data_IF_515393427157
#
_entry.id   IF_515393427157
#
_cell.length_a   1.000
_cell.length_b   1.000
_cell.length_c   1.000
_cell.angle_alpha   90.00
_cell.angle_beta   90.00
_cell.angle_gamma   90.00
#
_symmetry.space_group_name_H-M   'P 1'
#
loop_
_entity.id
_entity.type
_entity.pdbx_description
1 polymer ?
#
# COMPACT_ATOMS: atom_id res chain seq x y z
N UNK A 1 -30.39 25.36 -12.41
CA UNK A 1 -30.11 26.92 -12.37
C UNK A 1 -31.24 27.30 -11.46
N UNK A 2 -30.78 28.23 -9.90
CA UNK A 2 -31.72 29.40 -9.61
C UNK A 2 -31.99 30.43 -10.53
N UNK A 3 -33.09 31.28 -9.82
CA UNK A 3 -33.29 32.49 -10.60
C UNK A 3 -32.22 33.25 -10.39
N UNK A 4 -31.24 33.68 -9.75
CA UNK A 4 -30.45 34.45 -9.54
C UNK A 4 -28.84 33.80 -10.93
N UNK A 5 -28.79 32.38 -10.72
CA UNK A 5 -27.78 32.17 -11.69
C UNK A 5 -28.44 32.30 -13.24
N UNK A 6 -29.58 32.09 -13.39
CA UNK A 6 -30.15 32.02 -14.59
C UNK A 6 -29.88 33.69 -15.04
N UNK A 7 -30.30 34.32 -14.20
CA UNK A 7 -30.42 35.88 -14.23
C UNK A 7 -28.94 36.15 -14.66
N UNK A 8 -28.24 35.99 -13.95
CA UNK A 8 -26.66 36.32 -14.32
C UNK A 8 -25.85 35.79 -15.24
N UNK A 9 -26.31 34.33 -16.20
CA UNK A 9 -25.78 34.33 -17.42
C UNK A 9 -26.30 34.98 -18.64
N UNK A 10 -28.32 35.07 -18.18
CA UNK A 10 -28.87 36.22 -19.05
C UNK A 10 -27.83 37.39 -19.21
N UNK A 11 -27.35 37.69 -18.71
CA UNK A 11 -26.68 39.31 -18.25
C UNK A 11 -25.32 39.30 -19.25
N UNK A 12 -24.78 38.01 -18.64
CA UNK A 12 -23.58 37.70 -19.42
C UNK A 12 -23.84 37.52 -20.66
N UNK A 13 -24.52 36.97 -21.27
CA UNK A 13 -24.87 36.81 -22.36
C UNK A 13 -25.24 38.13 -23.13
N UNK A 14 -25.86 39.01 -23.01
CA UNK A 14 -26.52 40.14 -23.24
C UNK A 14 -25.17 40.89 -23.61
N UNK A 15 -24.49 40.81 -22.51
CA UNK A 15 -23.20 41.49 -22.59
C UNK A 15 -22.37 41.71 -23.39
N UNK A 16 -22.03 40.24 -23.33
CA UNK A 16 -20.97 39.59 -24.64
C UNK A 16 -21.63 39.93 -26.09
N UNK A 17 -22.80 39.69 -26.77
CA UNK A 17 -23.34 39.69 -27.95
C UNK A 17 -23.76 41.95 -27.98
N UNK A 18 -23.64 42.81 -26.56
CA UNK A 18 -23.56 44.26 -27.32
C UNK A 18 -22.22 44.36 -27.99
N UNK A 19 -22.05 45.57 -28.48
CA UNK A 19 -21.44 46.49 -29.45
C UNK A 19 -20.24 46.67 -28.75
N UNK A 20 -20.20 47.05 -27.34
CA UNK A 20 -18.77 47.53 -26.19
C UNK A 20 -19.15 46.32 -25.01
N UNK A 21 -18.95 45.08 -25.19
CA UNK A 21 -18.71 43.85 -24.57
C UNK A 21 -17.85 44.17 -23.09
N UNK A 22 -16.76 45.02 -23.16
CA UNK A 22 -15.88 45.46 -22.13
C UNK A 22 -16.89 46.16 -21.19
N UNK A 23 -17.13 47.51 -21.69
CA UNK A 23 -17.96 48.21 -20.89
C UNK A 23 -19.63 47.71 -20.24
N UNK A 24 -20.06 46.67 -20.82
CA UNK A 24 -21.45 45.92 -20.41
C UNK A 24 -21.05 45.33 -19.86
N UNK A 25 -20.01 44.24 -19.54
CA UNK A 25 -19.52 43.33 -18.40
C UNK A 25 -18.84 44.19 -17.47
N UNK A 26 -17.91 45.17 -17.70
CA UNK A 26 -17.66 45.91 -16.49
C UNK A 26 -19.02 46.85 -15.56
N UNK A 27 -20.14 46.45 -16.12
CA UNK A 27 -21.17 47.24 -15.27
C UNK A 27 -22.02 46.56 -14.65
N UNK A 28 -21.29 44.93 -15.01
CA UNK A 28 -22.11 43.90 -14.51
C UNK A 28 -21.81 43.68 -13.00
N UNK A 29 -22.34 44.35 -12.26
CA UNK A 29 -21.80 44.32 -10.27
C UNK A 29 -21.91 42.87 -9.95
N UNK A 30 -22.50 42.21 -10.83
CA UNK A 30 -23.08 40.68 -10.15
C UNK A 30 -21.63 39.84 -9.73
N UNK A 31 -21.20 39.82 -8.49
CA UNK A 31 -20.38 38.78 -8.60
C UNK A 31 -20.57 37.38 -8.99
N UNK A 32 -20.03 36.67 -9.06
CA UNK A 32 -20.09 34.91 -9.43
C UNK A 32 -21.08 34.39 -8.43
N UNK A 33 -22.38 33.77 -8.47
CA UNK A 33 -23.13 33.05 -7.98
C UNK A 33 -22.53 32.38 -6.56
N UNK A 34 -22.68 32.38 -5.36
CA UNK A 34 -21.54 31.44 -4.52
C UNK A 34 -22.38 30.04 -4.64
N UNK A 35 -23.24 29.76 -4.99
CA UNK A 35 -23.82 28.92 -5.59
C UNK A 35 -23.22 27.69 -6.54
N UNK A 36 -22.49 28.53 -7.35
CA UNK A 36 -21.77 28.34 -8.35
C UNK A 36 -20.69 27.43 -8.04
N UNK A 37 -19.81 28.62 -7.42
CA UNK A 37 -18.71 28.36 -6.53
C UNK A 37 -18.50 27.04 -5.40
N UNK A 38 -19.35 27.25 -4.58
CA UNK A 38 -19.88 26.31 -3.13
C UNK A 38 -20.33 24.50 -4.71
N UNK A 39 -20.82 24.71 -5.54
CA UNK A 39 -21.40 23.31 -6.30
C UNK A 39 -19.90 22.92 -7.39
N UNK A 40 -18.94 23.86 -7.76
CA UNK A 40 -17.84 23.80 -8.66
C UNK A 40 -16.78 23.06 -7.80
N UNK A 41 -16.80 23.62 -5.80
CA UNK A 41 -16.00 22.75 -4.99
C UNK A 41 -16.53 21.11 -4.22
N UNK A 42 -17.72 21.54 -4.06
CA UNK A 42 -18.23 19.93 -3.80
C UNK A 42 -18.17 19.34 -5.12
N UNK A 43 -18.15 19.46 -6.92
CA UNK A 43 -18.15 18.10 -7.70
C UNK A 43 -16.52 18.05 -7.57
N UNK A 44 -15.47 18.98 -7.27
CA UNK A 44 -14.15 18.60 -7.48
C UNK A 44 -13.84 17.89 -6.33
N UNK A 45 -14.34 17.69 -4.94
CA UNK A 45 -14.28 16.60 -3.98
C UNK A 45 -15.00 15.11 -4.41
N UNK A 46 -15.91 15.72 -4.88
CA UNK A 46 -17.37 14.16 -5.20
C UNK A 46 -16.67 13.78 -6.01
N UNK A 47 -15.85 14.09 -7.80
CA UNK A 47 -15.82 13.46 -8.72
C UNK A 47 -14.52 12.87 -9.06
N UNK A 48 -13.39 13.46 -7.84
CA UNK A 48 -12.14 13.42 -7.92
C UNK A 48 -11.38 12.46 -6.62
N UNK A 49 -11.26 11.14 -6.13
CA UNK A 49 -11.16 10.50 -5.31
C UNK A 49 -10.34 11.07 -5.22
N UNK A 50 -8.71 11.58 -5.30
CA UNK A 50 -7.84 12.06 -4.05
C UNK A 50 -7.78 13.47 -3.44
N UNK A 51 -8.79 14.49 -4.44
CA UNK A 51 -8.97 15.34 -3.90
C UNK A 51 -10.45 15.41 -2.35
N UNK A 52 -11.27 14.33 -2.40
CA UNK A 52 -11.88 13.93 -1.53
C UNK A 52 -11.48 13.21 -0.42
N UNK A 53 -10.27 12.38 -0.78
CA UNK A 53 -9.50 12.30 0.71
C UNK A 53 -8.77 13.34 1.23
N UNK A 54 -8.56 14.50 0.84
CA UNK A 54 -7.54 15.16 1.30
C UNK A 54 -8.45 16.30 2.19
N UNK A 55 -9.75 15.99 2.47
CA UNK A 55 -10.12 17.21 3.55
C UNK A 55 -9.74 18.35 3.06
N UNK A 56 -9.73 18.87 2.20
CA UNK A 56 -9.61 19.78 1.13
C UNK A 56 -10.58 21.40 2.00
N UNK A 57 -9.84 22.47 2.84
CA UNK A 57 -10.36 23.58 4.27
C UNK A 57 -10.75 24.67 3.12
N UNK A 58 -11.88 25.09 2.82
CA UNK A 58 -12.09 26.81 1.80
C UNK A 58 -11.30 27.46 2.76
N UNK A 59 -10.38 28.31 2.09
CA UNK A 59 -10.03 29.30 2.46
C UNK A 59 -9.91 30.81 1.99
N UNK A 60 -10.73 31.78 2.86
CA UNK A 60 -10.64 33.18 2.16
C UNK A 60 -9.74 34.19 2.74
N UNK A 61 -8.34 34.10 2.38
CA UNK A 61 -7.54 35.33 2.23
C UNK A 61 -6.17 34.28 3.04
N UNK A 62 -5.19 35.35 3.02
CA UNK A 62 -3.37 34.70 3.79
C UNK A 62 -4.32 34.46 5.05
N UNK A 63 -4.22 33.09 5.38
CA UNK A 63 -4.12 32.32 6.75
C UNK A 63 -3.02 31.84 7.27
N UNK A 64 -2.49 32.35 8.49
CA UNK A 64 -1.87 31.43 9.03
C UNK A 64 -2.31 29.97 9.94
N UNK A 65 -2.01 29.09 9.86
CA UNK A 65 -1.92 28.12 10.36
C UNK A 65 -1.06 27.55 11.46
N UNK A 66 -1.78 27.66 12.73
CA UNK A 66 -0.52 26.94 13.54
C UNK A 66 -1.17 25.44 13.67
N UNK A 67 0.12 24.47 13.31
CA UNK A 67 0.96 22.80 13.41
C UNK A 67 1.10 23.12 15.02
N UNK A 68 0.59 21.86 15.44
CA UNK A 68 1.32 21.15 16.29
C UNK A 68 2.37 20.25 15.97
N UNK A 69 3.64 20.84 16.25
CA UNK A 69 5.27 20.39 16.07
C UNK A 69 5.62 18.96 16.75
N UNK A 70 4.78 18.98 17.40
CA UNK A 70 5.33 18.26 18.91
C UNK A 70 4.68 16.53 18.87
N UNK A 71 4.32 16.77 17.91
CA UNK A 71 3.72 14.55 18.03
C UNK A 71 2.91 14.31 19.05
N UNK A 72 2.58 13.38 19.13
CA UNK A 72 1.71 12.18 20.02
C UNK A 72 3.19 12.82 21.49
N UNK A 73 2.17 13.54 22.55
CA UNK A 73 2.53 13.62 23.45
C UNK A 73 2.65 12.73 24.55
N UNK A 74 2.76 12.19 25.75
CA UNK A 74 2.32 11.07 26.74
C UNK A 74 2.09 12.34 28.08
N UNK A 75 0.69 11.60 28.51
CA UNK A 75 0.47 11.95 29.76
C UNK A 75 1.65 11.25 31.02
N UNK A 76 2.25 11.31 31.77
CA UNK A 76 2.57 10.54 32.45
C UNK A 76 1.50 10.50 33.98
N UNK A 77 1.75 8.90 34.21
CA UNK A 77 0.80 8.38 35.24
C UNK A 77 2.01 8.66 36.63
N UNK A 78 1.35 9.53 37.85
CA UNK A 78 1.95 10.00 39.35
C UNK A 78 0.83 9.61 40.48
N UNK A 79 1.46 9.35 41.62
CA UNK A 79 0.44 8.40 42.42
C UNK A 79 -0.54 10.13 42.69
N UNK A 80 -1.84 10.27 43.58
CA UNK A 80 -2.91 10.93 43.33
C UNK A 80 -2.16 12.45 44.59
N UNK A 81 -0.63 11.79 44.81
CA UNK A 81 -0.23 13.19 45.61
C UNK A 81 1.12 13.67 45.24
N UNK A 82 1.54 13.30 43.99
CA UNK A 82 2.72 13.46 43.92
C UNK A 82 2.08 15.12 42.54
N UNK A 83 3.55 15.68 42.53
CA UNK A 83 3.11 16.88 42.25
C UNK A 83 3.46 16.44 40.24
N UNK A 84 2.40 17.17 39.50
CA UNK A 84 2.42 17.16 38.15
C UNK A 84 3.84 17.50 37.64
N UNK A 85 4.60 16.82 36.91
CA UNK A 85 5.92 16.94 36.83
C UNK A 85 5.98 17.29 35.70
N UNK A 86 5.39 16.74 34.72
CA UNK A 86 5.34 17.12 33.36
C UNK A 86 4.77 18.52 32.40
N UNK A 87 5.57 19.49 31.66
CA UNK A 87 4.23 20.30 31.37
C UNK A 87 4.66 20.04 30.05
N UNK A 88 3.31 19.98 29.19
CA UNK A 88 3.61 19.07 27.72
C UNK A 88 3.46 20.54 26.80
N UNK A 89 4.95 20.57 26.49
CA UNK A 89 5.39 21.48 25.69
C UNK A 89 4.78 22.15 24.27
N UNK A 90 3.69 23.27 24.20
CA UNK A 90 3.13 23.63 23.15
C UNK A 90 4.36 23.66 21.92
N UNK A 91 4.40 22.60 21.19
CA UNK A 91 5.45 23.26 20.01
C UNK A 91 4.22 23.47 18.52
N UNK A 92 3.75 24.55 18.82
CA UNK A 92 3.15 25.32 17.75
C UNK A 92 3.64 25.96 16.91
N UNK A 93 3.97 25.81 15.55
CA UNK A 93 5.19 26.08 14.25
C UNK A 93 3.84 27.51 13.42
N UNK A 94 4.24 28.32 13.78
CA UNK A 94 3.37 29.70 12.65
C UNK A 94 3.45 29.06 11.05
N UNK A 95 3.36 28.63 10.40
CA UNK A 95 3.11 28.65 9.16
C UNK A 95 1.99 29.51 8.19
N UNK A 96 3.19 30.64 7.75
CA UNK A 96 2.70 31.42 6.83
C UNK A 96 2.08 30.76 5.44
N UNK A 97 0.93 30.89 5.03
CA UNK A 97 0.20 30.10 3.94
C UNK A 97 0.04 31.15 2.83
N UNK A 98 1.45 31.09 1.85
CA UNK A 98 0.82 32.15 0.90
C UNK A 98 0.42 31.05 -0.14
N UNK A 99 -0.79 32.00 -0.66
CA UNK A 99 -1.38 31.40 -1.60
C UNK A 99 -1.17 31.10 -2.99
N UNK A 100 -0.62 29.96 -3.64
CA UNK A 100 -0.75 30.30 -5.13
C UNK A 100 -1.68 30.06 -5.60
N UNK A 101 -1.07 30.86 -7.12
CA UNK A 101 -2.04 31.31 -7.85
C UNK A 101 -2.71 30.48 -8.90
N UNK A 102 -3.45 29.07 -9.10
CA UNK A 102 -3.91 28.17 -10.12
C UNK A 102 -4.85 29.35 -11.13
N UNK A 103 -4.63 29.22 -12.46
CA UNK A 103 -5.19 30.07 -13.10
C UNK A 103 -5.64 29.17 -14.85
N UNK A 104 -7.39 28.90 -15.00
CA UNK A 104 -7.16 28.13 -15.91
C UNK A 104 -8.35 29.46 -16.95
N UNK A 105 -7.56 28.95 -18.40
CA UNK A 105 -8.45 29.52 -19.47
C UNK A 105 -9.35 28.98 -20.26
N UNK A 106 -11.03 29.89 -20.19
CA UNK A 106 -11.62 29.46 -20.89
C UNK A 106 -12.37 29.96 -22.69
N UNK A 107 -11.48 29.30 -23.32
CA UNK A 107 -11.97 30.04 -24.81
C UNK A 107 -13.51 29.78 -24.88
N UNK A 108 -14.21 30.67 -25.06
CA UNK A 108 -15.80 31.00 -25.79
C UNK A 108 -15.87 31.51 -27.19
N UNK A 109 -16.23 30.70 -28.51
CA UNK A 109 -16.70 31.03 -29.19
C UNK A 109 -17.71 31.80 -29.46
N UNK A 110 -18.27 33.35 -30.16
CA UNK A 110 -19.20 33.86 -30.05
C UNK A 110 -20.54 32.69 -30.53
N UNK A 111 -20.24 31.95 -31.66
CA UNK A 111 -21.54 30.91 -31.91
C UNK A 111 -21.71 30.07 -30.65
N UNK A 112 -20.92 30.01 -29.74
CA UNK A 112 -21.30 29.09 -28.94
C UNK A 112 -22.73 29.61 -28.00
N UNK A 113 -22.62 31.18 -27.82
CA UNK A 113 -23.33 32.18 -26.94
C UNK A 113 -24.69 31.91 -27.49
N UNK A 114 -24.67 31.29 -28.94
CA UNK A 114 -26.30 31.14 -29.49
C UNK A 114 -27.21 30.00 -28.66
N UNK A 115 -26.27 28.96 -28.29
CA UNK A 115 -26.97 27.90 -27.54
C UNK A 115 -27.62 28.11 -25.95
N UNK A 116 -27.50 29.58 -25.66
CA UNK A 116 -28.31 29.91 -24.17
C UNK A 116 -27.63 29.35 -22.62
N UNK A 117 -28.24 30.29 -21.89
CA UNK A 117 -27.78 30.40 -20.32
C UNK A 117 -27.40 28.73 -19.69
N UNK A 118 -28.29 27.92 -19.91
CA UNK A 118 -28.37 26.86 -19.34
C UNK A 118 -27.19 25.93 -20.38
N UNK A 119 -27.19 25.86 -21.35
CA UNK A 119 -25.57 25.42 -22.57
C UNK A 119 -24.29 25.99 -21.68
N UNK A 120 -24.20 27.37 -21.75
CA UNK A 120 -23.26 27.95 -20.85
C UNK A 120 -22.66 27.78 -19.61
N UNK A 121 -23.57 27.31 -18.76
CA UNK A 121 -23.70 27.06 -17.21
C UNK A 121 -22.73 25.99 -17.59
N UNK A 122 -23.53 24.57 -18.05
CA UNK A 122 -23.03 23.19 -18.16
C UNK A 122 -21.55 23.34 -18.71
N UNK A 123 -21.42 23.56 -19.85
CA UNK A 123 -19.99 23.94 -19.97
C UNK A 123 -18.84 24.68 -19.19
N UNK A 124 -19.31 26.02 -19.00
CA UNK A 124 -18.11 26.61 -17.84
C UNK A 124 -18.20 25.57 -16.93
N UNK A 125 -18.80 24.96 -15.73
CA UNK A 125 -18.80 23.84 -14.77
C UNK A 125 -17.98 22.99 -15.62
N UNK A 126 -18.31 21.99 -16.90
CA UNK A 126 -17.49 21.38 -17.02
C UNK A 126 -15.89 20.97 -17.20
N UNK A 127 -16.37 22.45 -17.74
CA UNK A 127 -14.37 22.94 -18.18
C UNK A 127 -13.75 23.34 -17.37
N UNK A 128 -14.11 23.96 -16.23
CA UNK A 128 -13.65 24.54 -14.88
C UNK A 128 -13.14 23.12 -14.19
N UNK A 129 -13.91 22.41 -13.88
CA UNK A 129 -13.96 21.09 -12.87
C UNK A 129 -12.67 20.60 -13.09
N UNK A 130 -12.83 20.04 -14.50
CA UNK A 130 -11.59 19.25 -15.38
C UNK A 130 -10.34 20.20 -14.77
N UNK A 131 -10.36 20.92 -15.48
CA UNK A 131 -8.89 21.93 -15.60
C UNK A 131 -8.64 22.33 -14.18
N UNK A 132 -9.50 22.51 -13.09
CA UNK A 132 -8.84 23.09 -11.93
C UNK A 132 -8.68 21.87 -11.14
N UNK A 133 -9.63 20.47 -11.16
CA UNK A 133 -9.23 19.30 -10.44
C UNK A 133 -7.88 18.50 -11.20
N UNK A 134 -7.33 18.62 -12.49
CA UNK A 134 -6.52 18.18 -13.11
C UNK A 134 -4.91 19.20 -12.67
N UNK A 135 -4.99 20.21 -12.60
CA UNK A 135 -4.32 21.19 -12.32
C UNK A 135 -3.85 21.25 -10.39
N UNK A 136 -5.03 20.83 -9.52
CA UNK A 136 -5.23 20.94 -8.22
C UNK A 136 -4.19 19.41 -7.77
N UNK A 137 -4.74 18.28 -8.38
CA UNK A 137 -4.10 17.33 -8.42
C UNK A 137 -2.27 16.75 -9.14
N UNK A 138 -2.19 17.96 -10.22
CA UNK A 138 -0.99 17.98 -10.32
C UNK A 138 0.28 18.51 -9.13
N UNK A 139 -0.34 19.75 -8.51
CA UNK A 139 0.12 20.58 -7.56
C UNK A 139 0.34 19.35 -6.45
N UNK A 140 -0.33 18.60 -5.81
CA UNK A 140 -0.70 17.85 -4.87
C UNK A 140 0.43 16.42 -4.89
N UNK A 141 0.50 16.22 -6.00
CA UNK A 141 1.41 14.77 -6.30
C UNK A 141 2.47 15.71 -6.41
N UNK A 142 2.63 16.51 -7.50
CA UNK A 142 4.04 16.89 -7.95
C UNK A 142 4.79 18.42 -7.35
N UNK A 143 3.91 19.21 -6.98
CA UNK A 143 3.98 20.46 -7.33
C UNK A 143 5.51 20.85 -6.20
N UNK A 144 6.23 21.89 -6.91
CA UNK A 144 7.79 21.88 -6.54
C UNK A 144 8.15 22.59 -5.28
N UNK A 145 6.26 23.25 -4.79
CA UNK A 145 6.72 24.42 -3.28
C UNK A 145 6.80 25.66 -4.25
N UNK A 146 7.33 25.91 -5.39
CA UNK A 146 8.32 27.07 -5.87
C UNK A 146 6.56 27.76 -6.87
N UNK A 147 5.68 28.62 -6.26
CA UNK A 147 4.75 29.05 -7.08
C UNK A 147 3.68 27.80 -7.06
N UNK A 148 3.53 27.07 -6.30
CA UNK A 148 2.24 25.81 -6.56
C UNK A 148 2.59 25.05 -5.09
N UNK A 149 1.79 24.38 -4.56
CA UNK A 149 1.63 23.68 -3.88
C UNK A 149 2.99 22.41 -3.06
N UNK A 150 3.31 22.17 -2.22
CA UNK A 150 4.37 21.49 -2.02
C UNK A 150 4.14 19.98 -2.33
N UNK A 151 4.11 19.05 -3.42
CA UNK A 151 3.47 17.55 -3.52
C UNK A 151 4.13 16.65 -2.84
N UNK A 152 3.25 15.62 -2.64
CA UNK A 152 3.17 14.21 -1.99
C UNK A 152 4.71 13.60 -2.16
N UNK A 153 5.10 14.21 -3.25
CA UNK A 153 6.73 13.40 -4.20
C UNK A 153 7.65 13.99 -3.32
N UNK A 154 7.69 15.48 -2.73
CA UNK A 154 8.74 15.78 -2.02
C UNK A 154 9.17 16.00 -0.99
N UNK A 155 10.14 16.25 -0.57
CA UNK A 155 10.46 16.25 0.58
C UNK A 155 10.45 17.34 1.32
N UNK A 156 9.56 17.00 2.84
CA UNK A 156 9.50 18.22 3.71
C UNK A 156 10.60 18.08 5.15
N UNK A 157 9.73 19.40 5.68
CA UNK A 157 10.30 19.12 7.29
C UNK A 157 11.99 20.21 7.65
N UNK A 158 12.39 20.10 8.87
CA UNK A 158 13.75 20.68 9.10
C UNK A 158 14.98 20.22 8.17
N UNK A 159 16.05 20.87 7.63
CA UNK A 159 16.98 20.33 7.63
C UNK A 159 16.95 20.13 5.77
N UNK A 160 15.57 20.52 5.01
CA UNK A 160 15.87 20.04 3.93
C UNK A 160 15.99 20.70 2.92
N UNK A 161 16.94 21.14 2.19
CA UNK A 161 17.82 21.68 1.18
C UNK A 161 16.30 22.33 0.11
N UNK A 162 16.16 23.53 0.06
CA UNK A 162 15.48 23.76 -0.82
C UNK A 162 15.94 25.07 -1.73
N UNK A 163 16.42 25.01 -3.28
CA UNK A 163 16.80 25.32 -3.82
C UNK A 163 16.34 25.88 -4.78
N UNK A 164 16.12 27.68 -4.46
CA UNK A 164 15.93 28.32 -5.52
C UNK A 164 14.22 28.92 -5.10
N UNK A 165 13.57 27.98 -4.20
CA UNK A 165 11.97 27.85 -3.72
C UNK A 165 11.35 26.48 -4.13
N UNK A 166 12.37 25.59 -4.48
CA UNK A 166 12.04 24.24 -5.01
C UNK A 166 12.79 23.23 -3.82
N UNK A 167 11.44 22.04 -3.71
CA UNK A 167 11.23 20.91 -2.81
C UNK A 167 12.22 19.98 -2.84
N UNK A 168 13.06 19.44 -2.91
CA UNK A 168 13.32 18.09 -3.57
C UNK A 168 12.85 16.78 -3.67
N UNK A 169 12.75 15.89 -5.11
CA UNK A 169 12.13 14.70 -4.87
C UNK A 169 12.63 13.60 -3.89
N UNK A 170 11.65 13.15 -3.24
CA UNK A 170 11.85 11.94 -2.51
C UNK A 170 12.58 10.31 -3.56
N UNK A 171 13.32 9.80 -3.09
CA UNK A 171 14.14 8.43 -3.80
C UNK A 171 13.00 7.68 -3.72
N UNK A 172 12.56 6.88 -5.00
CA UNK A 172 11.99 5.94 -5.39
C UNK A 172 12.40 4.58 -4.42
N UNK A 173 11.67 4.10 -3.54
CA UNK A 173 11.49 2.57 -2.84
C UNK A 173 11.33 1.40 -4.40
N UNK A 174 12.28 0.76 -4.60
CA UNK A 174 11.64 -0.25 -5.43
C UNK A 174 10.80 -1.52 -5.04
N UNK A 175 9.77 -1.32 -5.42
CA UNK A 175 8.57 -2.45 -5.07
C UNK A 175 8.73 -3.60 -6.59
N UNK A 176 8.96 -5.18 -6.31
CA UNK A 176 8.44 -5.93 -7.05
C UNK A 176 7.54 -6.87 -6.59
N UNK A 177 6.71 -6.66 -5.50
CA UNK A 177 5.46 -7.22 -5.20
C UNK A 177 4.43 -6.42 -4.10
N UNK A 178 3.28 -6.40 -4.31
CA UNK A 178 2.14 -5.85 -3.64
C UNK A 178 2.04 -7.19 -1.94
N UNK A 179 3.18 -7.81 -1.61
CA UNK A 179 2.97 -8.68 -0.28
C UNK A 179 3.30 -8.24 1.15
N UNK A 180 2.91 -8.84 1.84
CA UNK A 180 3.09 -9.00 3.65
C UNK A 180 4.03 -7.66 3.97
N UNK A 181 5.77 -8.60 3.46
CA UNK A 181 6.86 -8.57 3.54
C UNK A 181 7.02 -6.78 3.10
N UNK A 182 7.06 -6.35 2.08
CA UNK A 182 7.48 -5.35 1.29
C UNK A 182 6.51 -4.45 1.66
N UNK A 183 5.04 -4.47 1.61
CA UNK A 183 4.49 -3.76 1.74
C UNK A 183 4.31 -2.87 3.27
N UNK A 184 4.46 -4.42 4.21
CA UNK A 184 4.93 -4.05 5.95
C UNK A 184 6.32 -2.93 6.14
N UNK A 185 7.52 -3.15 5.06
CA UNK A 185 8.55 -2.47 5.31
C UNK A 185 8.27 -0.74 4.54
N UNK A 186 7.75 -0.80 4.09
CA UNK A 186 6.97 1.04 3.81
C UNK A 186 6.06 1.33 4.63
N UNK A 187 5.01 0.69 4.91
CA UNK A 187 4.36 0.72 5.93
C UNK A 187 4.91 1.65 7.24
N UNK A 188 6.29 0.82 7.75
CA UNK A 188 6.63 0.46 9.03
C UNK A 188 7.65 2.36 8.82
N UNK A 189 7.96 3.09 7.49
CA UNK A 189 8.51 3.82 7.56
C UNK A 189 7.59 5.16 7.73
N UNK A 190 6.34 4.87 7.66
CA UNK A 190 4.88 6.20 8.06
C UNK A 190 5.07 5.99 9.59
N UNK A 191 5.09 4.60 9.94
CA UNK A 191 4.14 4.72 11.81
C UNK A 191 5.64 5.02 12.58
N UNK A 192 6.89 5.84 12.01
CA UNK A 192 7.10 6.82 12.91
C UNK A 192 7.36 8.03 11.73
N UNK A 193 7.28 9.67 12.83
CA UNK A 193 6.82 10.52 12.09
C UNK A 193 8.60 11.15 11.73
N UNK A 194 9.14 12.22 11.62
CA UNK A 194 10.16 12.63 11.07
C UNK A 194 10.91 13.09 11.97
N UNK A 195 10.26 13.15 13.75
CA UNK A 195 11.30 13.07 14.66
C UNK A 195 11.40 11.72 15.47
N UNK A 196 11.38 10.80 14.76
CA UNK A 196 11.54 9.05 15.09
C UNK A 196 10.49 8.53 16.39
N UNK A 197 9.33 9.11 16.88
CA UNK A 197 8.03 9.08 17.13
C UNK A 197 7.16 8.11 16.56
N UNK A 198 6.92 6.75 17.13
CA UNK A 198 5.82 6.15 16.82
C UNK A 198 4.48 6.91 16.59
N UNK A 199 3.81 6.32 15.54
CA UNK A 199 2.35 6.74 15.45
C UNK A 199 1.41 5.73 14.63
N UNK A 200 0.62 5.62 15.04
CA UNK A 200 -0.79 4.90 14.08
C UNK A 200 -0.55 5.11 12.94
N UNK A 201 -0.65 3.78 11.94
CA UNK A 201 -0.85 4.29 10.63
C UNK A 201 -2.39 3.95 9.93
N UNK A 202 -3.14 5.12 9.32
CA UNK A 202 -4.21 5.00 9.03
C UNK A 202 -4.51 6.14 7.44
N UNK A 203 -6.11 5.44 7.44
CA UNK A 203 -6.40 6.70 5.75
C UNK A 203 -4.69 6.28 5.17
N UNK A 204 -5.01 4.77 4.15
CA UNK A 204 -3.80 4.75 3.43
C UNK A 204 -4.32 4.66 2.15
N UNK A 205 -3.43 5.53 1.56
CA UNK A 205 -3.74 5.47 -0.07
C UNK A 205 -2.63 5.12 -0.65
N UNK A 206 -2.93 4.28 -1.65
CA UNK A 206 -1.93 3.78 -3.23
C UNK A 206 -2.42 5.19 -4.67
N UNK A 207 -1.76 5.97 -5.01
CA UNK A 207 -1.91 6.86 -5.99
C UNK A 207 -0.90 5.96 -7.52
N UNK A 208 -1.50 5.76 -8.33
CA UNK A 208 -0.96 4.99 -9.26
C UNK A 208 -1.50 6.12 -10.93
N UNK A 209 -0.56 6.21 -11.55
CA UNK A 209 -1.06 6.16 -12.91
C UNK A 209 -2.00 5.19 -13.50
N UNK A 210 -3.23 5.69 -13.73
CA UNK A 210 -4.32 4.35 -14.63
C UNK A 210 -3.69 3.97 -15.83
N UNK A 211 -3.19 3.87 -16.39
CA UNK A 211 -2.16 2.83 -17.55
C UNK A 211 -1.65 1.70 -16.46
N UNK A 212 -0.95 2.21 -15.77
CA UNK A 212 -0.37 1.26 -14.77
C UNK A 212 -0.94 0.30 -13.42
N UNK A 213 -2.31 1.27 -13.31
CA UNK A 213 -3.44 0.26 -12.98
C UNK A 213 -3.55 -0.70 -13.45
N UNK A 214 -3.99 -0.43 -14.49
CA UNK A 214 -4.41 -1.55 -15.97
C UNK A 214 -3.50 -2.80 -15.71
N UNK A 215 -1.67 -2.14 -16.13
CA UNK A 215 -0.67 -3.10 -16.53
C UNK A 215 -0.03 -3.81 -15.49
N UNK A 216 0.33 -3.01 -14.29
CA UNK A 216 0.80 -3.76 -13.41
C UNK A 216 -0.15 -4.18 -11.47
N UNK A 217 -0.72 -2.79 -11.40
CA UNK A 217 -1.49 -2.64 -10.14
C UNK A 217 -2.39 -3.99 -9.79
N UNK A 218 -3.18 -3.97 -11.04
CA UNK A 218 -4.65 -4.75 -10.92
C UNK A 218 -3.98 -6.50 -10.99
N UNK A 219 -3.01 -6.75 -12.09
CA UNK A 219 -2.24 -8.38 -11.94
C UNK A 219 -1.87 -8.48 -10.41
N UNK A 220 -1.30 -7.44 -9.90
CA UNK A 220 -0.27 -7.42 -8.66
C UNK A 220 -1.12 -7.67 -7.64
N UNK A 221 -2.65 -7.33 -7.59
CA UNK A 221 -3.52 -7.25 -6.47
C UNK A 221 -4.53 -8.10 -6.66
N UNK A 222 -5.14 -8.75 -7.40
CA UNK A 222 -5.42 -10.02 -7.95
C UNK A 222 -5.15 -11.08 -7.97
N UNK A 223 -5.55 -12.24 -7.24
CA UNK A 223 -5.36 -13.81 -7.79
C UNK A 223 -6.64 -14.88 -7.68
N UNK A 224 -6.50 -15.64 -8.81
CA UNK A 224 -7.84 -16.23 -9.20
C UNK A 224 -7.40 -18.04 -8.21
N UNK A 225 -8.43 -17.76 -7.63
CA UNK A 225 -8.80 -19.11 -6.79
C UNK A 225 -9.19 -20.22 -7.73
N UNK A 226 -8.71 -21.16 -6.87
CA UNK A 226 -9.06 -22.59 -7.14
C UNK A 226 -10.34 -22.98 -8.03
N UNK A 227 -11.43 -22.21 -7.54
CA UNK A 227 -12.93 -22.12 -7.78
C UNK A 227 -13.18 -20.81 -8.82
N UNK A 228 -11.95 -20.79 -9.56
CA UNK A 228 -11.78 -19.39 -10.69
C UNK A 228 -12.34 -18.25 -10.39
N UNK A 229 -12.20 -18.28 -8.97
CA UNK A 229 -12.83 -16.27 -8.55
C UNK A 229 -11.32 -15.68 -8.24
N UNK A 230 -11.63 -14.26 -8.87
CA UNK A 230 -10.88 -13.62 -8.49
C UNK A 230 -10.77 -12.99 -6.95
N UNK A 231 -9.75 -12.86 -6.42
CA UNK A 231 -9.54 -12.01 -5.26
C UNK A 231 -8.42 -11.13 -4.94
N UNK A 232 -9.10 -9.91 -3.89
CA UNK A 232 -8.32 -9.24 -3.57
C UNK A 232 -6.91 -10.40 -2.70
N UNK A 233 -5.80 -9.69 -3.14
CA UNK A 233 -4.40 -10.18 -2.27
C UNK A 233 -3.87 -9.52 -1.68
N UNK A 234 -4.30 -7.78 -1.56
CA UNK A 234 -3.68 -6.61 -0.83
C UNK A 234 -3.73 -6.99 0.52
N UNK A 235 -2.78 -7.59 1.30
CA UNK A 235 -2.92 -7.36 2.75
C UNK A 235 -3.15 -6.34 3.49
N UNK A 236 -3.21 -5.18 3.19
CA UNK A 236 -3.27 -3.93 4.04
C UNK A 236 -4.25 -3.18 3.86
N UNK A 237 -5.09 -2.90 4.50
CA UNK A 237 -6.51 -1.70 4.03
C UNK A 237 -6.19 -0.57 3.07
N UNK A 238 -6.02 -0.71 2.28
CA UNK A 238 -5.63 0.76 1.48
C UNK A 238 -6.59 0.92 0.09
N UNK A 239 -6.46 2.36 0.12
CA UNK A 239 -7.66 2.55 -0.92
C UNK A 239 -6.52 2.89 -2.45
N UNK A 240 -6.78 2.27 -3.60
CA UNK A 240 -6.02 2.44 -4.53
C UNK A 240 -6.73 3.43 -5.59
N UNK A 241 -6.18 4.53 -5.50
CA UNK A 241 -6.77 5.90 -6.59
C UNK A 241 -5.92 6.29 -7.70
N UNK A 242 -6.73 6.03 -8.69
CA UNK A 242 -6.06 6.24 -10.31
C UNK A 242 -6.00 8.09 -10.44
N UNK A 243 -4.76 8.10 -11.00
CA UNK A 243 -4.78 10.10 -10.69
C UNK A 243 -3.70 10.21 -12.01
N UNK A 244 -3.82 11.00 -13.23
CA UNK A 244 -3.13 11.10 -14.14
C UNK A 244 -1.89 11.94 -13.57
N UNK A 245 -1.92 12.18 -12.65
CA UNK A 245 -0.49 13.22 -12.14
C UNK A 245 0.42 12.55 -11.67
N UNK A 246 0.44 11.16 -11.69
CA UNK A 246 1.48 10.46 -10.95
C UNK A 246 2.08 9.62 -12.30
N UNK A 247 3.28 9.69 -12.22
CA UNK A 247 4.32 9.45 -13.62
C UNK A 247 4.11 7.76 -13.58
N UNK A 248 4.09 7.72 -15.16
CA UNK A 248 4.15 6.38 -15.64
C UNK A 248 4.94 5.57 -14.64
N UNK A 249 5.61 4.32 -14.12
CA UNK A 249 6.58 3.72 -13.16
C UNK A 249 7.00 3.90 -12.22
N UNK A 250 5.40 5.03 -11.51
CA UNK A 250 5.86 5.36 -9.77
C UNK A 250 4.59 4.99 -9.74
N UNK A 251 4.62 4.94 -7.78
CA UNK A 251 3.20 5.42 -7.39
C UNK A 251 3.27 6.39 -5.82
N UNK A 252 2.74 6.37 -5.04
CA UNK A 252 2.57 7.39 -4.18
C UNK A 252 2.08 6.53 -3.08
N UNK A 253 2.58 6.09 -2.23
CA UNK A 253 1.89 5.30 -0.83
C UNK A 253 1.71 6.22 0.44
N UNK A 254 0.72 6.57 1.11
CA UNK A 254 0.65 7.40 2.38
C UNK A 254 -0.30 7.34 2.70
N UNK A 255 -0.40 8.48 4.18
CA UNK A 255 -1.93 8.56 4.60
C UNK A 255 -2.26 9.76 3.91
N UNK A 256 -3.35 9.60 3.68
CA UNK A 256 -4.31 10.87 3.14
C UNK A 256 -4.30 12.10 4.29
N UNK A 257 -4.84 11.62 5.16
CA UNK A 257 -5.27 12.92 6.64
C UNK A 257 -4.30 13.70 6.76
N UNK A 258 -2.59 12.96 6.54
CA UNK A 258 -1.27 13.87 6.39
C UNK A 258 -1.26 14.76 5.67
N UNK A 259 -2.06 15.02 4.65
CA UNK A 259 -1.65 16.19 3.85
C UNK A 259 -2.88 17.39 4.15
N UNK A 260 -2.18 18.12 4.05
CA UNK A 260 -2.84 19.65 4.36
C UNK A 260 -3.08 20.29 2.80
N UNK A 261 -4.39 20.71 2.41
CA UNK A 261 -5.07 21.27 1.12
C UNK A 261 -5.63 22.11 1.25
N UNK A 262 -5.08 23.80 1.15
CA UNK A 262 -6.46 24.68 1.83
C UNK A 262 -6.41 25.49 0.25
N UNK A 263 -8.06 25.30 -0.35
CA UNK A 263 -8.10 25.88 -1.13
C UNK A 263 -8.96 26.91 -1.38
N UNK A 264 -9.18 28.42 -2.48
CA UNK A 264 -10.10 29.19 -2.18
C UNK A 264 -10.30 29.62 -3.61
N UNK A 265 -11.53 30.28 -3.91
CA UNK A 265 -11.45 31.40 -5.10
C UNK A 265 -11.23 32.39 -5.00
N UNK A 266 -10.79 33.45 -5.76
CA UNK A 266 -10.60 35.15 -5.38
C UNK A 266 -11.75 35.45 -5.22
N UNK A 267 -11.42 36.68 -4.28
CA UNK A 267 -12.35 37.09 -3.19
C UNK A 267 -13.64 37.65 -3.71
N UNK A 268 -13.72 38.22 -4.90
CA UNK A 268 -14.57 38.39 -6.00
C UNK A 268 -15.50 37.42 -6.93
N UNK A 269 -15.19 35.73 -7.29
CA UNK A 269 -15.08 34.89 -8.01
C UNK A 269 -15.50 35.53 -9.15
N UNK A 270 -14.79 37.23 -10.02
CA UNK A 270 -14.81 37.33 -11.33
C UNK A 270 -14.04 36.50 -12.32
N UNK A 271 -14.90 36.49 -13.23
CA UNK A 271 -14.50 35.82 -14.48
C UNK A 271 -13.72 37.23 -15.34
N UNK A 272 -12.41 37.05 -15.36
CA UNK A 272 -11.70 38.62 -16.24
C UNK A 272 -12.13 37.48 -17.61
N UNK A 273 -12.30 38.34 -18.42
CA UNK A 273 -12.32 38.52 -19.70
C UNK A 273 -11.49 39.12 -20.89
N UNK A 274 -10.52 38.58 -22.22
CA UNK A 274 -10.06 39.33 -22.88
C UNK A 274 -10.56 39.15 -24.36
N UNK A 275 -10.53 40.30 -25.25
CA UNK A 275 -11.36 40.09 -26.80
C UNK A 275 -10.07 40.58 -27.58
N UNK A 276 -9.14 40.69 -26.87
CA UNK A 276 -8.06 41.20 -27.58
C UNK A 276 -6.82 39.49 -28.16
N UNK A 277 -6.76 38.40 -27.23
CA UNK A 277 -5.57 37.83 -27.56
C UNK A 277 -6.06 36.87 -28.60
N UNK A 278 -7.32 36.47 -28.92
CA UNK A 278 -7.81 35.45 -30.21
C UNK A 278 -9.00 36.57 -30.87
N UNK A 279 -8.81 37.76 -31.31
CA UNK A 279 -9.57 38.51 -31.89
C UNK A 279 -9.90 38.31 -33.63
N UNK A 280 -8.58 37.40 -34.15
CA UNK A 280 -8.71 36.07 -35.41
C UNK A 280 -9.80 35.14 -35.63
N UNK A 281 -9.61 34.72 -34.41
CA UNK A 281 -10.65 33.55 -34.11
C UNK A 281 -12.03 33.49 -33.82
N UNK A 282 -12.47 34.84 -33.70
CA UNK A 282 -13.65 35.16 -33.03
C UNK A 282 -13.55 34.46 -31.61
N UNK A 283 -13.24 33.94 -31.15
CA UNK A 283 -13.01 33.62 -29.33
C UNK A 283 -12.99 34.81 -28.36
N UNK A 284 -13.32 34.56 -27.33
CA UNK A 284 -13.24 35.56 -26.05
C UNK A 284 -12.35 34.21 -25.23
N UNK A 285 -11.49 35.13 -24.62
CA UNK A 285 -10.76 34.20 -23.12
C UNK A 285 -11.57 34.66 -21.82
N UNK A 286 -11.98 33.64 -21.29
CA UNK A 286 -12.38 33.95 -19.94
C UNK A 286 -11.11 33.39 -19.31
N UNK A 287 -10.87 33.75 -18.30
CA UNK A 287 -9.86 33.56 -16.84
C UNK A 287 -10.26 33.10 -15.66
N UNK A 288 -10.53 32.12 -15.26
CA UNK A 288 -10.63 31.71 -13.98
C UNK A 288 -9.39 31.73 -12.56
N UNK A 289 -9.43 32.22 -11.79
CA UNK A 289 -8.54 32.05 -10.73
C UNK A 289 -8.77 31.16 -9.22
N UNK A 290 -8.15 30.07 -9.04
CA UNK A 290 -7.97 29.54 -8.06
C UNK A 290 -6.54 29.81 -7.19
N UNK A 291 -7.19 29.72 -5.76
CA UNK A 291 -5.72 29.78 -4.92
C UNK A 291 -5.66 28.85 -4.30
N UNK A 292 -4.75 28.10 -4.07
CA UNK A 292 -4.46 26.67 -3.50
C UNK A 292 -3.41 27.13 -2.74
N UNK A 293 -2.75 26.20 -1.89
CA UNK A 293 -1.69 25.71 -0.81
C UNK A 293 -1.76 24.60 -0.60
N UNK A 294 -0.78 23.55 -0.67
CA UNK A 294 -0.80 22.28 0.02
C UNK A 294 0.55 21.92 0.15
N UNK A 295 1.00 21.06 1.75
CA UNK A 295 2.00 20.58 1.93
C UNK A 295 1.86 18.88 2.71
N UNK A 296 3.03 18.41 2.56
CA UNK A 296 2.77 16.87 3.88
C UNK A 296 3.41 17.33 5.18
N UNK A 297 2.06 17.45 5.91
CA UNK A 297 2.35 17.50 7.69
C UNK A 297 3.54 17.07 8.20
N UNK A 298 3.90 15.50 7.80
CA UNK A 298 5.24 14.92 7.70
C UNK A 298 6.07 14.63 6.59
N UNK A 299 7.42 14.54 6.37
CA UNK A 299 8.12 13.50 5.45
C UNK A 299 7.68 12.71 5.47
N UNK A 300 7.81 11.39 6.50
CA UNK A 300 7.52 10.14 6.38
C UNK A 300 6.00 9.83 6.37
N UNK A 301 4.97 11.04 5.83
CA UNK A 301 3.59 10.70 5.79
C UNK A 301 3.64 9.99 3.91
N UNK A 302 4.39 9.99 3.45
CA UNK A 302 4.18 9.72 2.11
C UNK A 302 5.24 9.05 1.79
N UNK A 303 5.60 8.28 1.25
CA UNK A 303 6.63 7.65 -0.14
C UNK A 303 6.49 7.54 -1.20
N UNK A 304 7.32 7.87 -2.48
CA UNK A 304 7.67 7.26 -3.82
C UNK A 304 7.99 5.90 -4.11
N UNK A 305 7.20 5.21 -4.57
CA UNK A 305 7.26 3.46 -4.80
C UNK A 305 8.10 3.75 -6.47
N UNK A 306 9.02 2.53 -6.74
CA UNK A 306 9.29 2.58 -8.04
C UNK A 306 8.99 1.17 -8.21
N UNK A 307 7.74 1.04 -9.16
CA UNK A 307 6.46 0.22 -9.55
C UNK A 307 7.37 -0.75 -10.90
N UNK A 308 8.21 -0.34 -11.71
CA UNK A 308 8.35 -0.76 -12.76
C UNK A 308 8.68 -2.39 -12.86
N UNK A 309 9.17 -2.46 -11.91
CA UNK A 309 9.53 -4.48 -11.93
C UNK A 309 8.40 -5.49 -11.22
N UNK A 310 7.13 -4.63 -10.76
CA UNK A 310 6.41 -5.18 -10.08
C UNK A 310 5.93 -5.83 -11.01
N UNK A 311 5.91 -7.63 -10.38
CA UNK A 311 5.36 -8.69 -10.61
C UNK A 311 3.65 -9.21 -10.06
N UNK A 312 3.54 -9.87 -11.46
CA UNK A 312 1.92 -10.55 -10.88
C UNK A 312 2.13 -11.55 -9.74
N UNK A 313 0.71 -11.33 -9.18
CA UNK A 313 0.49 -12.51 -7.89
C UNK A 313 0.89 -13.70 -8.15
N UNK A 314 1.29 -14.62 -8.36
CA UNK A 314 1.59 -15.96 -8.42
C UNK A 314 1.53 -16.69 -7.07
N UNK A 315 0.33 -17.96 -7.16
CA UNK A 315 0.58 -18.63 -6.22
C UNK A 315 1.64 -19.49 -6.47
N UNK A 316 2.63 -19.71 -6.35
CA UNK A 316 3.50 -20.58 -6.39
C UNK A 316 2.71 -22.01 -5.54
N UNK A 317 1.64 -22.92 -6.67
CA UNK A 317 2.08 -24.13 -6.03
C UNK A 317 3.02 -25.06 -5.56
N UNK A 318 3.44 -24.51 -4.23
CA UNK A 318 4.35 -25.18 -3.51
C UNK A 318 3.77 -26.46 -3.43
N UNK A 319 3.85 -27.70 -4.39
CA UNK A 319 3.94 -29.01 -4.46
C UNK A 319 5.05 -29.18 -3.10
N UNK A 320 4.31 -29.41 -2.08
CA UNK A 320 5.07 -30.43 -0.80
C UNK A 320 4.99 -31.26 -1.33
N UNK A 321 6.17 -31.60 -2.00
CA UNK A 321 6.96 -32.77 -1.99
C UNK A 321 7.10 -32.82 -0.73
N UNK A 322 6.79 -33.76 -0.04
CA UNK A 322 7.22 -33.82 1.42
C UNK A 322 8.24 -34.07 1.70
N UNK A 323 9.28 -32.98 1.96
CA UNK A 323 10.90 -33.75 2.32
C UNK A 323 10.42 -34.63 3.32
N UNK A 324 10.92 -36.07 1.93
CA UNK A 324 11.01 -36.96 2.62
C UNK A 324 12.84 -37.16 3.90
N UNK A 325 12.44 -36.62 4.83
CA UNK A 325 13.48 -36.76 5.94
C UNK A 325 13.61 -37.68 6.16
N UNK A 326 14.74 -38.69 5.16
CA UNK A 326 15.55 -39.78 5.39
C UNK A 326 15.72 -40.23 6.89
N UNK A 327 15.47 -41.33 7.20
CA UNK A 327 15.00 -41.75 8.58
C UNK A 327 15.31 -43.17 8.72
N UNK A 328 16.49 -43.78 9.12
CA UNK A 328 16.65 -45.47 9.60
C UNK A 328 16.58 -45.76 10.83
N UNK A 329 15.44 -45.18 11.35
CA UNK A 329 15.72 -45.83 12.91
C UNK A 329 14.21 -46.95 12.85
N UNK A 330 14.59 -47.55 13.86
CA UNK A 330 13.68 -48.56 14.13
C UNK A 330 13.01 -47.92 15.23
N UNK A 331 11.52 -48.48 15.05
CA UNK A 331 10.77 -47.58 16.92
C UNK A 331 10.70 -49.04 17.15
N UNK A 332 10.96 -49.90 16.84
CA UNK A 332 10.63 -51.40 17.68
C UNK A 332 11.47 -52.46 17.39
N UNK A 333 12.25 -53.31 18.46
CA UNK A 333 12.47 -54.33 17.68
C UNK A 333 12.18 -56.00 18.43
N UNK A 334 11.56 -56.91 18.09
CA UNK A 334 11.51 -57.78 18.55
C UNK A 334 11.73 -59.46 18.46
N UNK A 335 12.28 -60.31 18.87
CA UNK A 335 12.72 -61.79 19.12
C UNK A 335 11.77 -62.25 19.93
N UNK A 336 10.27 -62.53 18.94
CA UNK A 336 9.05 -63.58 19.72
C UNK A 336 8.91 -62.74 20.83
N UNK A 337 9.24 -62.86 22.22
CA UNK A 337 8.68 -62.89 23.53
C UNK A 337 9.77 -62.07 24.18
N UNK A 338 10.84 -62.56 23.53
CA UNK A 338 11.92 -62.45 24.38
C UNK A 338 12.21 -60.80 25.06
N UNK A 339 12.42 -60.48 25.95
CA UNK A 339 13.29 -59.15 26.51
C UNK A 339 14.77 -59.04 25.82
N UNK A 340 15.00 -58.45 25.02
CA UNK A 340 16.61 -57.67 25.14
C UNK A 340 16.53 -56.85 25.84
N UNK A 341 18.18 -56.62 26.16
CA UNK A 341 18.97 -56.26 27.22
C UNK A 341 20.44 -55.64 26.48
N UNK A 342 20.01 -54.19 27.01
CA UNK A 342 19.57 -53.79 27.42
C UNK A 342 17.94 -53.42 26.58
N UNK A 343 16.59 -52.61 26.93
CA UNK A 343 15.54 -52.45 27.15
C UNK A 343 15.34 -51.90 25.40
N UNK A 344 14.96 -52.31 24.29
CA UNK A 344 15.27 -51.50 23.24
C UNK A 344 14.97 -49.86 23.15
N UNK A 345 15.57 -49.09 22.79
CA UNK A 345 16.16 -47.98 22.31
C UNK A 345 16.57 -47.39 20.86
N UNK A 346 16.03 -46.77 20.24
CA UNK A 346 15.77 -46.35 18.68
C UNK A 346 17.55 -46.06 18.51
N UNK A 347 18.70 -45.64 19.46
CA UNK A 347 19.56 -44.79 19.40
C UNK A 347 20.33 -46.22 20.09
N UNK A 348 20.30 -46.89 20.30
CA UNK A 348 21.08 -48.54 21.21
C UNK A 348 21.27 -49.17 19.96
N UNK A 349 22.57 -49.57 19.42
CA UNK A 349 22.71 -50.49 18.68
C UNK A 349 22.97 -52.15 18.66
N UNK A 350 22.91 -52.36 20.15
CA UNK A 350 23.39 -53.79 20.24
C UNK A 350 22.41 -54.20 21.67
N UNK A 351 22.46 -54.95 21.38
CA UNK A 351 21.42 -55.87 22.60
C UNK A 351 21.75 -57.50 22.34
N UNK A 352 21.24 -58.22 23.86
CA UNK A 352 21.60 -59.45 23.69
C UNK A 352 20.31 -60.08 24.48
N UNK A 353 20.07 -61.06 23.88
CA UNK A 353 19.05 -62.02 24.71
C UNK A 353 18.91 -63.44 24.50
N UNK A 354 18.45 -64.15 25.72
CA UNK A 354 18.92 -65.58 25.39
C UNK A 354 17.37 -66.32 25.34
N UNK A 355 17.67 -67.57 25.21
CA UNK A 355 16.46 -68.79 24.88
C UNK A 355 17.00 -70.25 24.68
N UNK A 356 16.14 -70.72 25.38
CA UNK A 356 16.17 -72.00 25.08
C UNK A 356 15.47 -72.82 24.04
N UNK A 357 14.57 -71.66 23.32
CA UNK A 357 13.94 -72.31 21.90
C UNK A 357 14.41 -72.27 20.64
N UNK A 358 14.29 -73.57 20.15
CA UNK A 358 14.73 -74.02 18.89
C UNK A 358 15.20 -72.33 17.86
N UNK A 359 14.00 -72.02 17.43
CA UNK A 359 13.35 -70.87 16.77
C UNK A 359 12.70 -69.82 17.75
N UNK A 360 12.66 -68.52 17.19
CA UNK A 360 12.20 -67.41 17.63
C UNK A 360 11.65 -66.76 15.99
N UNK A 361 10.68 -65.90 15.98
CA UNK A 361 10.63 -64.53 15.59
C UNK A 361 11.07 -63.82 15.16
N UNK A 362 11.35 -63.03 13.86
CA UNK A 362 12.30 -61.60 14.43
C UNK A 362 11.22 -60.52 13.90
N UNK A 363 11.16 -59.50 14.68
CA UNK A 363 9.86 -58.73 13.82
C UNK A 363 10.77 -56.99 14.14
N UNK A 364 10.96 -56.22 13.36
CA UNK A 364 11.68 -54.90 13.27
C UNK A 364 10.54 -54.27 12.41
N UNK A 365 10.33 -52.78 13.17
CA UNK A 365 9.31 -52.04 13.25
C UNK A 365 10.52 -50.57 12.53
N UNK A 366 9.97 -50.49 11.20
CA UNK A 366 10.79 -49.19 10.74
C UNK A 366 9.77 -47.96 11.87
N UNK A 367 10.66 -46.40 11.87
CA UNK A 367 10.06 -45.48 12.50
C UNK A 367 9.47 -44.52 11.26
N UNK A 368 9.85 -44.63 10.12
CA UNK A 368 9.89 -44.50 8.33
C UNK A 368 9.20 -45.41 8.09
N UNK A 369 7.94 -45.47 7.30
CA UNK A 369 7.26 -46.36 6.34
C UNK A 369 7.69 -46.31 4.95
N UNK A 370 8.64 -46.00 4.88
CA UNK A 370 9.54 -45.92 3.45
C UNK A 370 10.87 -46.25 3.31
N UNK A 371 11.58 -46.73 4.99
CA UNK A 371 12.58 -47.28 5.23
C UNK A 371 12.05 -48.77 5.13
N UNK A 372 13.84 -49.40 4.29
CA UNK A 372 13.65 -50.85 3.86
C UNK A 372 14.25 -51.41 4.90
N UNK A 373 13.78 -52.91 5.43
CA UNK A 373 14.61 -53.40 6.47
C UNK A 373 15.20 -54.74 5.74
N UNK A 374 16.53 -54.99 6.50
CA UNK A 374 17.09 -56.34 5.65
C UNK A 374 17.57 -57.02 7.07
N UNK A 375 17.21 -58.31 7.25
CA UNK A 375 17.29 -59.23 8.51
C UNK A 375 18.30 -60.08 8.15
N UNK A 376 19.23 -60.40 8.84
CA UNK A 376 20.29 -61.62 8.44
C UNK A 376 20.39 -62.35 10.40
N UNK A 377 21.15 -63.44 9.81
CA UNK A 377 21.36 -64.50 11.18
C UNK A 377 22.51 -65.04 10.84
N UNK A 378 23.65 -64.48 11.43
CA UNK A 378 25.20 -64.89 10.55
C UNK A 378 24.96 -64.33 8.99
N UNK A 379 25.28 -65.25 7.91
CA UNK A 379 25.19 -65.27 6.48
C UNK A 379 23.70 -65.29 6.14
N UNK A 380 22.84 -65.81 7.22
CA UNK A 380 21.61 -66.20 6.29
C UNK A 380 20.28 -65.13 6.21
N UNK A 381 19.88 -64.56 5.41
CA UNK A 381 18.84 -63.91 5.07
C UNK A 381 17.18 -64.44 5.93
N UNK A 382 16.78 -63.48 6.69
CA UNK A 382 15.55 -64.08 7.47
C UNK A 382 14.07 -62.75 7.00
N UNK A 383 13.53 -63.05 6.69
CA UNK A 383 12.57 -62.35 5.90
C UNK A 383 11.90 -61.19 7.31
N UNK A 384 11.25 -59.88 7.58
CA UNK A 384 10.70 -59.32 8.25
C UNK A 384 9.46 -60.41 9.11
N UNK A 385 9.78 -60.75 10.35
CA UNK A 385 8.35 -61.14 10.98
C UNK A 385 8.61 -62.98 10.56
N UNK A 386 9.59 -63.22 9.99
CA UNK A 386 10.09 -64.51 9.79
C UNK A 386 10.89 -65.49 10.73
N UNK A 387 10.82 -66.53 10.90
CA UNK A 387 11.46 -67.32 12.07
C UNK A 387 12.82 -67.48 11.46
N UNK A 388 13.76 -67.28 13.19
CA UNK A 388 14.86 -67.69 12.73
C UNK A 388 15.10 -69.31 14.00
N UNK A 389 16.75 -69.48 12.72
CA UNK A 389 16.71 -70.75 13.83
C UNK A 389 18.31 -70.79 14.24
N UNK A 390 18.56 -71.16 15.53
CA UNK A 390 19.53 -70.94 16.52
C UNK A 390 20.31 -72.02 16.72
N UNK A 391 21.79 -72.14 16.70
CA UNK A 391 22.24 -72.95 17.16
C UNK A 391 23.22 -72.86 18.37
N UNK A 392 23.19 -73.97 18.85
CA UNK A 392 24.12 -73.61 20.15
C UNK A 392 25.22 -72.95 20.58
N UNK A 393 24.87 -72.04 21.62
CA UNK A 393 25.94 -70.91 22.19
C UNK A 393 25.49 -69.31 20.78
N UNK A 394 25.97 -68.58 20.64
CA UNK A 394 25.56 -67.21 20.40
C UNK A 394 25.66 -67.05 18.89
N UNK A 395 24.81 -66.24 18.43
CA UNK A 395 23.97 -66.49 16.92
C UNK A 395 23.76 -64.66 17.18
N UNK A 396 24.30 -64.01 16.26
CA UNK A 396 23.92 -63.10 15.47
C UNK A 396 23.33 -62.59 14.81
N UNK A 397 22.32 -61.79 15.11
CA UNK A 397 21.41 -61.49 14.13
C UNK A 397 21.56 -59.82 13.65
N UNK A 398 21.85 -59.54 12.66
CA UNK A 398 21.91 -57.83 12.00
C UNK A 398 20.35 -57.64 11.65
N UNK A 399 20.27 -56.43 11.88
CA UNK A 399 18.78 -55.71 11.54
C UNK A 399 19.16 -54.52 10.68
N UNK A 400 19.50 -54.25 9.08
CA UNK A 400 19.83 -52.97 9.01
C UNK A 400 18.69 -52.61 8.31
N UNK A 401 18.78 -51.41 8.39
CA UNK A 401 17.30 -49.98 8.16
C UNK A 401 18.17 -49.09 7.24
N UNK A 402 17.32 -49.02 5.78
CA UNK A 402 17.69 -48.36 5.22
C UNK A 402 16.81 -46.96 4.44
N UNK A 403 16.92 -46.06 4.93
CA UNK A 403 15.99 -44.83 4.16
C UNK A 403 16.50 -43.62 3.47
N UNK A 404 16.46 -43.50 1.84
CA UNK A 404 17.42 -42.56 1.27
C UNK A 404 18.51 -42.88 1.22
N UNK A 405 19.66 -41.95 1.54
CA UNK A 405 20.95 -41.98 1.91
C UNK A 405 21.84 -42.46 3.24
N UNK A 406 20.43 -43.01 3.88
CA UNK A 406 21.36 -43.21 5.72
C UNK A 406 20.72 -44.36 5.19
N UNK A 407 21.56 -45.24 6.01
CA UNK A 407 21.75 -46.81 6.87
C UNK A 407 21.68 -46.66 8.62
N UNK A 408 21.04 -47.40 9.08
CA UNK A 408 21.47 -47.83 10.50
C UNK A 408 21.35 -49.17 10.47
N UNK A 409 22.57 -49.82 11.69
CA UNK A 409 22.27 -51.40 11.97
C UNK A 409 22.58 -51.94 13.35
N UNK A 410 20.84 -52.59 13.40
CA UNK A 410 20.99 -53.26 15.13
C UNK A 410 21.62 -54.57 15.06
N UNK A 411 22.21 -54.93 16.10
CA UNK A 411 22.75 -56.00 16.36
C UNK A 411 22.08 -56.63 17.74
N UNK A 412 21.81 -57.76 17.35
CA UNK A 412 21.14 -58.54 18.87
C UNK A 412 21.85 -59.94 18.76
N UNK A 413 22.57 -59.94 19.84
CA UNK A 413 23.66 -61.53 20.27
C UNK A 413 22.00 -62.17 20.91
N UNK A 414 21.96 -63.04 20.36
CA UNK A 414 20.77 -64.31 20.08
C UNK A 414 21.63 -66.06 21.36
N UNK A 415 21.74 -66.25 22.53
CA UNK A 415 22.68 -66.94 23.18
C UNK A 415 21.50 -68.32 23.30
N UNK A 416 21.73 -69.16 22.68
CA UNK A 416 20.51 -70.18 22.99
C UNK A 416 21.19 -71.63 23.80
N UNK A 417 20.72 -71.58 24.92
CA UNK A 417 21.05 -72.61 26.18
C UNK A 417 20.65 -73.94 25.91
#
# INVERSE_FOLDING_TARGET
LTSNEKEYYEKVIDAMKSSDPKQALNNIETVFPETIIDSVFEELTTNHPLLSKLHATTVTGLTRMMLNTNGEQKAVWGKLTDKIIEELTSGFKEVDVTQDKLSAFLPVSKAMLDLGPAWLDKYVREVLIEALANGLEYGVVNGTGKDEPIGMTRQVGDGVNVVGGEYPTKEPIKMTALNMVQLGNVTSIMARNSKGQARNVSDLILLVNPVDYWKKILPATRALTPDGVYVSTVPIPMEIIQSAAVEEGTAVYGMAGKYFLGAGMSKNGKIEYSDQYHFLEDERIYLIKLYAYGFALDNNAFVVLDIDKLQPVRFEVVNKEEQHVDNAFLSDLKIGSLSLTPKFDANTETYTVTTSAATNTITAFPEAGTANIEITVGDVKVTNGGKATWNSGANTVKVKVTDGSLAKTYTVTVTKE
#
